data_IF_180120526353
#
_entry.id   IF_180120526353
#
_cell.length_a   1.000
_cell.length_b   1.000
_cell.length_c   1.000
_cell.angle_alpha   90.00
_cell.angle_beta   90.00
_cell.angle_gamma   90.00
#
_symmetry.space_group_name_H-M   'P 1'
#
loop_
_entity.id
_entity.type
_entity.pdbx_description
1 polymer ?
#
# COMPACT_ATOMS: atom_id res chain seq x y z
N UNK A 1 1.90 -0.72 -20.32
CA UNK A 1 1.03 0.80 -19.64
C UNK A 1 2.03 1.10 -18.65
N UNK A 2 3.15 1.97 -18.55
CA UNK A 2 3.59 3.17 -17.60
C UNK A 2 2.57 3.43 -16.51
N UNK A 3 2.26 2.60 -15.61
CA UNK A 3 1.38 3.51 -14.22
C UNK A 3 2.70 4.14 -13.63
N UNK A 4 2.66 5.88 -14.06
CA UNK A 4 3.28 6.44 -13.25
C UNK A 4 2.67 6.87 -11.95
N UNK A 5 2.95 6.00 -10.91
CA UNK A 5 2.36 5.99 -9.54
C UNK A 5 3.47 6.43 -8.84
N UNK A 6 2.86 7.56 -7.86
CA UNK A 6 3.70 8.70 -7.03
C UNK A 6 4.48 8.28 -5.99
N UNK A 7 3.13 7.51 -4.97
CA UNK A 7 3.30 7.04 -4.02
C UNK A 7 2.56 5.85 -3.41
N UNK A 8 3.03 4.64 -2.95
CA UNK A 8 2.18 3.71 -2.51
C UNK A 8 2.13 3.74 -0.89
N UNK A 9 1.27 3.54 -0.27
CA UNK A 9 0.96 3.25 1.31
C UNK A 9 0.41 2.24 1.63
N UNK A 10 1.22 1.48 2.74
CA UNK A 10 0.51 0.69 3.46
C UNK A 10 -0.24 0.88 4.36
N UNK A 11 -1.41 0.77 5.04
CA UNK A 11 -1.89 1.62 6.25
C UNK A 11 -3.04 0.17 6.66
N UNK A 12 -2.97 0.06 8.34
CA UNK A 12 -3.02 -0.68 9.17
C UNK A 12 -4.86 -0.29 9.48
N UNK A 13 -5.34 -1.11 10.34
CA UNK A 13 -6.95 -1.22 10.16
C UNK A 13 -7.24 0.18 11.12
N UNK A 14 -6.33 0.64 11.92
CA UNK A 14 -6.46 2.05 13.02
C UNK A 14 -6.10 3.22 11.73
N UNK A 15 -5.84 3.18 10.58
CA UNK A 15 -5.67 4.19 10.23
C UNK A 15 -4.19 4.51 9.74
N UNK A 16 -3.22 4.07 10.61
CA UNK A 16 -1.64 4.06 10.36
C UNK A 16 -1.42 3.62 9.34
N UNK A 17 -0.34 5.05 9.00
CA UNK A 17 0.16 4.17 8.40
C UNK A 17 1.49 3.43 8.67
N UNK A 18 2.03 2.55 8.38
CA UNK A 18 2.75 1.57 8.63
C UNK A 18 4.06 0.75 7.62
N UNK A 19 4.00 1.65 6.61
CA UNK A 19 4.89 1.46 5.43
C UNK A 19 4.52 2.98 4.32
N UNK A 20 5.72 3.07 3.91
CA UNK A 20 5.76 4.14 2.10
C UNK A 20 6.39 3.34 1.80
N UNK A 21 6.40 3.45 0.07
CA UNK A 21 7.09 2.74 -0.97
C UNK A 21 7.17 3.87 -1.83
N UNK A 22 8.20 3.99 -2.78
CA UNK A 22 8.56 5.07 -4.00
C UNK A 22 8.39 4.14 -4.91
N UNK A 23 7.54 3.80 -6.17
CA UNK A 23 7.50 3.57 -7.05
C UNK A 23 8.06 1.98 -6.87
N UNK A 24 7.64 0.48 -6.49
CA UNK A 24 8.26 -0.41 -6.82
C UNK A 24 7.10 -1.19 -6.98
N UNK A 25 7.53 -2.25 -8.10
CA UNK A 25 6.60 -3.27 -8.50
C UNK A 25 5.83 -4.96 -7.48
N UNK A 26 6.97 -4.92 -6.78
CA UNK A 26 6.61 -5.45 -5.63
C UNK A 26 6.55 -4.88 -4.23
N UNK A 27 6.12 -5.32 -3.33
CA UNK A 27 5.80 -5.06 -1.75
C UNK A 27 6.33 -5.51 -1.36
N UNK A 28 7.26 -5.69 0.08
CA UNK A 28 7.59 -6.73 1.13
C UNK A 28 6.95 -6.55 2.04
N UNK A 29 5.68 -7.14 2.71
CA UNK A 29 5.01 -7.26 3.59
C UNK A 29 5.49 -7.89 4.59
N UNK A 30 6.43 -9.23 4.48
CA UNK A 30 6.50 -9.86 5.56
C UNK A 30 7.24 -9.85 7.07
N UNK A 31 7.50 -8.22 7.24
CA UNK A 31 7.74 -7.34 8.81
C UNK A 31 6.12 -7.58 9.56
N UNK A 32 5.15 -6.96 8.32
CA UNK A 32 3.82 -6.76 8.83
C UNK A 32 3.08 -8.05 9.92
N UNK A 33 2.80 -7.65 11.18
CA UNK A 33 1.68 -8.69 11.74
C UNK A 33 0.77 -9.20 11.45
N UNK A 34 0.14 -9.93 11.75
CA UNK A 34 -1.11 -10.65 11.20
C UNK A 34 -2.18 -9.66 11.12
N UNK A 35 -2.68 -9.75 10.31
CA UNK A 35 -4.37 -8.32 10.29
C UNK A 35 -4.61 -7.76 9.02
N UNK A 36 -5.78 -6.98 9.70
CA UNK A 36 -5.89 -6.37 7.75
C UNK A 36 -5.12 -5.15 7.57
N UNK A 37 -5.10 -4.82 6.41
CA UNK A 37 -3.80 -3.63 5.72
C UNK A 37 -4.96 -3.05 4.79
N UNK A 38 -4.59 -1.94 4.23
CA UNK A 38 -5.33 -1.46 2.90
C UNK A 38 -3.54 -0.73 2.54
N UNK A 39 -3.96 -1.17 1.17
CA UNK A 39 -2.39 -0.94 0.09
C UNK A 39 -3.45 0.31 -0.77
N UNK A 40 -2.73 1.86 -0.64
CA UNK A 40 -2.94 3.21 -1.09
C UNK A 40 -2.48 2.89 -1.74
N UNK A 41 -2.53 3.34 -3.25
CA UNK A 41 -1.57 4.00 -4.54
C UNK A 41 -2.54 5.27 -5.10
N UNK A 42 -1.33 6.51 -4.71
CA UNK A 42 -1.71 7.45 -5.24
C UNK A 42 -0.99 7.75 -6.88
N UNK A 43 -2.05 7.92 -7.72
CA UNK A 43 -1.34 8.51 -9.16
C UNK A 43 -1.22 9.84 -9.08
N UNK A 44 -1.09 10.31 -10.34
CA UNK A 44 -1.37 11.98 -10.32
C UNK A 44 -2.66 11.85 -10.10
N UNK A 45 -3.46 11.24 -10.73
CA UNK A 45 -4.95 11.92 -10.95
C UNK A 45 -6.38 10.86 -10.92
N UNK A 46 -5.83 10.06 -10.05
CA UNK A 46 -6.70 9.04 -9.07
C UNK A 46 -5.97 8.14 -8.09
N UNK A 47 -6.61 7.85 -7.16
CA UNK A 47 -6.14 7.14 -5.85
C UNK A 47 -6.64 5.43 -5.69
N UNK A 48 -6.00 4.57 -5.52
CA UNK A 48 -6.60 2.98 -5.70
C UNK A 48 -6.52 3.02 -4.29
N UNK A 49 -7.53 1.72 -3.71
CA UNK A 49 -7.47 1.85 -2.19
C UNK A 49 -7.71 -0.13 -2.66
N UNK A 50 -7.11 -1.19 -2.06
CA UNK A 50 -7.08 -2.66 -2.10
C UNK A 50 -6.95 -2.56 -0.97
N UNK A 51 -7.88 -3.33 -0.02
CA UNK A 51 -7.86 -4.08 1.40
C UNK A 51 -7.20 -5.48 0.96
N UNK A 52 -6.18 -6.19 1.86
CA UNK A 52 -6.12 -7.38 2.28
C UNK A 52 -5.73 -7.78 3.29
N UNK A 53 -5.26 -9.20 3.64
CA UNK A 53 -5.83 -9.80 5.11
C UNK A 53 -4.01 -10.53 5.13
N UNK A 54 -3.11 -9.83 5.97
CA UNK A 54 -1.98 -10.89 6.19
C UNK A 54 -2.17 -11.84 7.13
N UNK A 55 -1.91 -13.37 6.79
CA UNK A 55 -1.93 -14.71 7.77
C UNK A 55 -0.66 -14.68 8.67
#
# INVERSE_FOLDING_TARGET
>A
TDLKYNRISIIDVTGKTVQRINSEAKIDVSNLTSGIYFIKVMGKENTIIKKFVKR
#
